data_IF_764981040622
#
_entry.id   IF_764981040622
#
_cell.length_a   1.000
_cell.length_b   1.000
_cell.length_c   1.000
_cell.angle_alpha   90.00
_cell.angle_beta   90.00
_cell.angle_gamma   90.00
#
_symmetry.space_group_name_H-M   'P 1'
#
loop_
_entity.id
_entity.type
_entity.pdbx_description
1 polymer ?
#
# COMPACT_ATOMS: atom_id res chain seq x y z
N UNK A 1 -7.31 -7.99 8.71
CA UNK A 1 -6.76 -6.52 8.61
C UNK A 1 -6.74 -6.42 6.84
N UNK A 2 -6.53 -5.35 6.14
CA UNK A 2 -5.96 -5.47 4.78
C UNK A 2 -5.17 -4.29 4.62
N UNK A 3 -3.85 -4.57 4.21
CA UNK A 3 -2.98 -3.43 3.94
C UNK A 3 -3.11 -3.07 2.29
N UNK A 4 -3.52 -1.89 1.88
CA UNK A 4 -3.43 -1.09 0.49
C UNK A 4 -2.32 -0.99 0.26
N UNK A 5 -1.27 -1.08 -0.39
CA UNK A 5 -0.10 -0.54 -1.56
C UNK A 5 -0.24 0.82 -1.96
N UNK A 6 0.57 1.00 -1.98
CA UNK A 6 0.57 2.43 -2.26
C UNK A 6 -0.28 2.62 -3.72
N UNK A 7 0.50 1.74 -4.70
CA UNK A 7 -0.46 1.88 -6.15
C UNK A 7 -1.84 1.57 -6.25
N UNK A 8 -2.59 1.01 -4.75
CA UNK A 8 -4.14 1.13 -4.82
C UNK A 8 -4.99 2.04 -4.39
N UNK A 9 -4.13 3.10 -3.36
CA UNK A 9 -4.41 3.94 -3.37
C UNK A 9 -4.53 5.13 -4.46
N UNK A 10 -3.26 5.18 -5.05
CA UNK A 10 -3.61 5.68 -6.77
C UNK A 10 -4.00 5.72 -7.36
N UNK A 11 -4.33 4.27 -7.80
CA UNK A 11 -5.48 3.80 -8.64
C UNK A 11 -6.73 4.31 -8.51
N UNK A 12 -7.17 3.89 -6.92
CA UNK A 12 -8.61 4.55 -6.36
C UNK A 12 -8.45 6.50 -6.83
N UNK A 13 -7.28 7.10 -6.16
CA UNK A 13 -7.68 8.61 -6.23
C UNK A 13 -7.33 9.00 -7.55
N UNK A 14 -7.19 8.54 -8.91
CA UNK A 14 -6.80 9.03 -10.40
C UNK A 14 -7.81 8.44 -10.88
N UNK A 15 -9.06 7.70 -10.13
CA UNK A 15 -10.45 6.95 -11.01
C UNK A 15 -9.67 5.93 -12.20
N UNK A 16 -8.56 5.22 -11.95
CA UNK A 16 -7.98 4.25 -12.94
C UNK A 16 -8.90 2.85 -13.15
N UNK A 17 -8.14 2.28 -14.08
CA UNK A 17 -9.03 0.81 -14.21
C UNK A 17 -9.04 0.24 -13.51
N UNK A 18 -8.82 -0.22 -11.84
CA UNK A 18 -9.12 -0.75 -11.01
C UNK A 18 -9.21 -0.10 -9.37
N UNK A 19 -9.58 1.28 -9.79
CA UNK A 19 -10.37 1.95 -8.97
C UNK A 19 -11.23 1.23 -8.29
N UNK A 20 -12.30 0.53 -8.83
CA UNK A 20 -13.69 -0.25 -8.44
C UNK A 20 -13.28 -1.37 -7.45
N UNK A 21 -11.58 -2.11 -8.30
CA UNK A 21 -11.52 -2.89 -7.18
C UNK A 21 -10.78 -2.63 -5.82
N UNK A 22 -10.20 -1.80 -6.05
CA UNK A 22 -9.65 -1.42 -4.53
C UNK A 22 -10.14 -0.85 -3.63
N UNK A 23 -11.13 -0.21 -4.29
CA UNK A 23 -12.73 0.43 -3.58
C UNK A 23 -12.92 0.26 -2.11
N UNK A 24 -13.28 -1.06 -1.99
CA UNK A 24 -14.46 -2.17 -1.34
C UNK A 24 -13.26 -1.79 0.01
N UNK A 25 -11.95 -1.94 -0.28
CA UNK A 25 -10.66 -2.40 0.75
C UNK A 25 -10.37 -1.18 1.18
N UNK A 26 -10.39 0.44 0.42
CA UNK A 26 -10.08 1.49 0.71
C UNK A 26 -11.18 2.34 1.87
N UNK A 27 -12.39 1.75 1.45
CA UNK A 27 -13.76 2.31 2.22
C UNK A 27 -14.14 1.77 3.70
N UNK A 28 -13.16 0.63 4.01
CA UNK A 28 -13.45 -0.14 4.91
C UNK A 28 -12.61 0.33 6.01
N UNK A 29 -12.68 1.48 6.81
CA UNK A 29 -11.44 2.61 7.31
C UNK A 29 -11.18 1.66 8.61
N UNK A 30 -12.13 1.16 9.22
CA UNK A 30 -11.68 0.29 10.97
C UNK A 30 -10.95 -1.21 10.27
N UNK A 31 -10.64 -1.49 9.26
CA UNK A 31 -10.06 -2.75 8.80
C UNK A 31 -9.02 -2.95 8.31
N UNK A 32 -8.80 -1.07 8.01
CA UNK A 32 -7.46 -0.35 6.94
C UNK A 32 -6.26 -0.53 7.55
N UNK A 33 -5.43 -0.98 7.30
CA UNK A 33 -4.01 -0.65 8.04
C UNK A 33 -2.76 0.33 6.66
N UNK A 34 -2.05 1.29 7.27
CA UNK A 34 -1.55 2.40 6.33
C UNK A 34 -0.38 2.42 7.03
N UNK A 35 0.71 1.73 6.75
CA UNK A 35 1.93 2.16 6.99
C UNK A 35 2.74 3.75 6.77
N UNK A 36 3.48 4.41 7.76
CA UNK A 36 3.83 5.30 7.18
C UNK A 36 5.00 5.74 5.83
N UNK A 37 5.53 4.18 5.66
CA UNK A 37 5.61 4.28 4.37
C UNK A 37 5.08 4.75 2.85
N UNK A 38 3.75 4.12 3.38
CA UNK A 38 2.64 4.48 2.02
C UNK A 38 2.05 5.59 1.99
N UNK A 39 1.92 6.39 3.37
CA UNK A 39 1.98 7.89 3.75
C UNK A 39 3.03 8.49 2.93
N UNK A 40 4.10 8.42 3.11
CA UNK A 40 5.25 8.76 2.39
C UNK A 40 5.21 9.05 1.06
N UNK A 41 4.99 7.57 0.68
CA UNK A 41 5.24 7.60 -1.30
C UNK A 41 3.72 8.03 -1.80
N UNK A 42 2.43 8.32 -1.36
CA UNK A 42 1.34 9.45 -1.53
C UNK A 42 1.60 10.40 -1.53
N UNK A 43 2.27 11.21 -0.42
CA UNK A 43 2.68 12.86 -0.49
C UNK A 43 3.56 13.14 -1.27
N UNK A 44 4.70 12.09 -1.57
CA UNK A 44 5.92 12.64 -2.48
C UNK A 44 5.18 12.46 -4.06
N UNK A 45 4.20 11.31 -4.36
CA UNK A 45 3.14 11.67 -5.51
C UNK A 45 2.34 12.71 -5.87
N UNK A 46 1.81 12.83 -5.26
CA UNK A 46 0.86 13.92 -5.11
C UNK A 46 0.77 14.91 -5.24
N UNK A 47 2.55 15.13 -4.25
CA UNK A 47 3.10 16.68 -4.41
C UNK A 47 3.76 17.19 -5.19
N UNK A 48 3.98 15.92 -6.22
CA UNK A 48 4.88 15.84 -7.69
C UNK A 48 3.53 16.39 -8.77
N UNK A 49 2.80 15.11 -8.46
CA UNK A 49 2.00 15.40 -9.93
C UNK A 49 0.61 16.72 -9.49
N UNK A 50 0.45 16.91 -8.54
CA UNK A 50 -0.77 18.01 -8.55
C UNK A 50 0.15 18.96 -7.31
N UNK A 51 -0.36 18.84 -5.70
CA UNK A 51 -0.05 19.78 -4.80
C UNK A 51 0.46 19.51 -3.60
N UNK A 52 0.78 20.32 -2.75
CA UNK A 52 1.09 19.86 -1.21
C UNK A 52 -0.26 20.14 -0.49
N UNK A 53 -1.45 21.00 -0.59
CA UNK A 53 -2.63 20.69 -0.40
C UNK A 53 -3.26 19.72 -0.42
N UNK A 54 -3.63 19.13 -1.81
CA UNK A 54 -4.11 17.87 -2.07
C UNK A 54 -3.28 16.58 -1.25
N UNK A 55 -2.02 16.75 -1.41
CA UNK A 55 -0.99 15.52 -0.05
C UNK A 55 -1.61 16.19 1.03
N UNK A 56 -1.44 16.85 1.51
CA UNK A 56 -2.18 17.11 2.93
C UNK A 56 -3.39 16.54 3.36
N UNK A 57 -4.56 16.58 2.50
CA UNK A 57 -5.99 16.36 2.26
C UNK A 57 -5.93 14.80 2.30
N UNK A 58 -4.90 14.19 1.79
CA UNK A 58 -5.37 12.40 1.40
C UNK A 58 -4.69 12.17 2.28
N UNK A 59 -3.28 12.95 3.37
CA UNK A 59 -2.60 12.16 4.48
C UNK A 59 -3.46 12.23 5.40
N UNK A 60 -4.62 13.63 5.98
CA UNK A 60 -5.39 13.18 6.52
C UNK A 60 -6.36 12.17 6.46
N UNK A 61 -6.74 11.67 5.28
CA UNK A 61 -7.92 10.62 5.06
C UNK A 61 -6.98 9.40 5.51
N UNK A 62 -6.11 9.02 5.45
CA UNK A 62 -5.20 8.13 5.49
C UNK A 62 -5.58 8.12 7.18
N UNK A 63 -5.66 9.12 8.09
CA UNK A 63 -5.26 8.97 9.56
C UNK A 63 -6.71 8.56 10.00
N UNK A 64 -7.90 8.18 9.52
CA UNK A 64 -9.06 7.84 9.57
C UNK A 64 -9.17 6.52 9.77
N UNK A 65 -7.88 5.49 9.05
CA UNK A 65 -7.44 4.04 9.56
C UNK A 65 -6.18 3.81 10.29
N UNK A 66 -6.19 2.53 10.46
CA UNK A 66 -4.86 2.06 11.64
C UNK A 66 -3.42 2.82 10.91
N UNK A 67 -2.32 3.94 11.57
CA UNK A 67 -1.23 3.88 10.37
C UNK A 67 -0.49 3.41 11.45
N UNK A 68 0.67 2.63 11.09
CA UNK A 68 1.66 2.09 11.74
C UNK A 68 3.26 2.44 11.45
N UNK A 69 3.73 2.74 11.91
CA UNK A 69 4.55 3.28 11.91
C UNK A 69 5.85 2.47 11.38
N UNK A 70 7.24 2.54 10.99
CA UNK A 70 8.26 1.34 10.87
C UNK A 70 9.02 2.27 11.73
N UNK A 71 9.38 0.73 12.73
CA UNK A 71 10.20 1.15 14.39
C UNK A 71 10.89 0.17 13.78
N UNK A 72 12.11 -0.25 14.77
CA UNK A 72 13.26 -0.78 14.61
C UNK A 72 12.61 -2.61 14.31
N UNK A 73 11.50 -2.86 14.86
CA UNK A 73 11.09 -4.63 14.60
C UNK A 73 11.11 -4.46 13.34
N UNK A 74 9.90 -4.05 13.11
CA UNK A 74 9.71 -3.82 11.80
C UNK A 74 10.86 -3.46 10.42
N UNK A 75 11.56 -2.66 10.79
CA UNK A 75 13.11 -2.46 10.02
C UNK A 75 13.69 -3.40 9.38
N UNK A 76 14.30 -4.59 10.82
CA UNK A 76 14.57 -6.22 11.21
C UNK A 76 13.89 -7.14 10.37
N UNK A 77 12.24 -7.06 10.55
CA UNK A 77 11.65 -7.87 10.13
C UNK A 77 11.44 -7.94 8.39
N UNK A 78 11.42 -6.33 7.77
CA UNK A 78 11.98 -5.93 6.45
C UNK A 78 13.34 -6.58 5.69
N UNK A 79 14.22 -6.24 6.44
CA UNK A 79 15.49 -6.52 6.02
C UNK A 79 15.75 -7.95 5.29
N UNK A 80 14.83 -8.95 7.08
CA UNK A 80 15.13 -10.42 6.78
C UNK A 80 14.09 -10.80 5.72
N UNK A 81 12.82 -10.24 5.35
CA UNK A 81 11.91 -10.69 4.03
C UNK A 81 12.84 -10.08 2.65
N UNK A 82 13.41 -8.93 2.93
CA UNK A 82 13.69 -8.52 1.61
C UNK A 82 15.25 -9.71 1.25
N UNK A 83 15.75 -10.05 2.09
CA UNK A 83 16.69 -10.85 1.47
C UNK A 83 16.41 -12.52 0.84
N UNK A 84 15.33 -13.06 1.66
CA UNK A 84 14.37 -14.19 1.78
C UNK A 84 13.66 -13.73 0.40
N UNK A 85 13.24 -12.86 0.02
CA UNK A 85 11.94 -12.93 -1.27
C UNK A 85 12.80 -11.67 -2.10
N UNK A 86 13.83 -11.09 -2.34
CA UNK A 86 15.01 -10.50 -3.13
C UNK A 86 14.01 -9.60 -3.41
N UNK A 87 13.25 -8.41 -2.10
CA UNK A 87 12.44 -7.60 -2.51
C UNK A 87 12.82 -5.85 -2.20
N UNK A 88 12.50 -5.33 -2.98
CA UNK A 88 13.25 -3.48 -2.93
C UNK A 88 12.61 -3.05 -1.44
N UNK A 89 13.16 -2.32 -0.87
CA UNK A 89 12.99 -1.72 0.48
C UNK A 89 11.42 -1.24 1.09
N UNK A 90 11.38 -0.63 -0.09
CA UNK A 90 9.73 -0.52 -0.16
C UNK A 90 8.83 -1.78 0.47
N UNK A 91 8.48 -2.17 -0.93
CA UNK A 91 8.65 -3.74 -0.70
C UNK A 91 8.21 -4.63 0.48
N UNK A 92 9.33 -4.38 0.73
CA UNK A 92 10.04 -5.35 1.98
C UNK A 92 9.57 -4.60 3.07
N UNK A 93 9.32 -3.73 3.67
CA UNK A 93 8.34 -2.94 4.63
C UNK A 93 7.00 -2.62 4.81
N UNK A 94 6.67 -2.57 3.40
CA UNK A 94 4.65 -3.10 3.38
C UNK A 94 4.90 -4.48 3.51
N UNK A 95 5.41 -5.37 2.94
CA UNK A 95 5.21 -6.31 3.48
C UNK A 95 5.04 -7.13 5.17
N UNK A 96 6.47 -6.41 5.45
CA UNK A 96 6.84 -6.77 7.43
C UNK A 96 5.70 -6.64 7.75
N UNK A 97 4.82 -5.15 7.32
CA UNK A 97 4.23 -3.95 8.05
C UNK A 97 2.84 -5.68 8.20
N UNK A 98 2.55 -5.62 6.91
CA UNK A 98 1.53 -6.69 6.76
C UNK A 98 1.39 -8.05 7.83
N UNK A 99 2.46 -8.67 7.49
CA UNK A 99 3.00 -9.85 8.43
C UNK A 99 2.76 -9.83 9.76
N UNK A 100 3.43 -8.82 10.15
CA UNK A 100 3.35 -8.20 11.51
C UNK A 100 1.82 -8.14 12.06
N UNK A 101 0.97 -7.75 11.47
CA UNK A 101 -0.23 -7.23 11.99
C UNK A 101 -1.40 -8.19 11.07
N UNK A 102 -1.31 -9.67 10.93
CA UNK A 102 -1.72 -10.74 10.39
C UNK A 102 -2.90 -9.57 9.05
N UNK A 103 -2.17 -9.08 8.41
CA UNK A 103 -3.23 -8.07 7.12
C UNK A 103 -2.81 -8.64 5.93
N UNK A 104 -4.02 -9.45 5.06
CA UNK A 104 -3.76 -8.88 3.53
C UNK A 104 -3.32 -8.24 3.16
N UNK A 105 -2.21 -7.78 1.93
CA UNK A 105 -1.61 -7.14 1.08
C UNK A 105 -2.54 -6.84 0.08
N UNK A 106 -3.07 -5.96 -0.41
CA UNK A 106 -4.04 -5.90 -1.33
C UNK A 106 -3.16 -5.03 -2.76
N UNK A 107 -2.49 -5.13 -3.55
CA UNK A 107 -1.75 -4.88 -4.24
C UNK A 107 -1.99 -5.60 -5.91
N UNK A 108 -1.83 -4.40 -6.81
CA UNK A 108 -1.55 -4.69 -8.26
C UNK A 108 0.13 -5.05 -8.90
N UNK A 109 0.76 -4.72 -7.92
CA UNK A 109 1.87 -4.61 -8.40
C UNK A 109 2.82 -5.90 -8.35
N UNK A 110 3.15 -6.59 -9.31
CA UNK A 110 3.49 -7.75 -9.58
C UNK A 110 4.74 -8.52 -8.57
N UNK A 111 5.06 -7.76 -8.04
CA UNK A 111 6.47 -8.21 -7.04
C UNK A 111 5.64 -8.49 -6.15
N UNK A 112 4.68 -8.75 -5.73
CA UNK A 112 4.24 -9.15 -4.54
C UNK A 112 3.14 -10.91 -5.19
N UNK A 113 3.19 -11.06 -6.38
CA UNK A 113 2.38 -11.80 -6.88
C UNK A 113 2.42 -12.84 -6.13
N UNK A 114 3.53 -13.29 -6.16
CA UNK A 114 3.93 -15.03 -5.78
C UNK A 114 3.97 -15.10 -3.88
N UNK A 115 3.90 -13.74 -3.49
CA UNK A 115 4.22 -13.75 -2.03
C UNK A 115 2.59 -14.63 -1.02
N UNK A 116 3.08 -15.10 0.09
CA UNK A 116 1.53 -15.13 1.37
C UNK A 116 1.23 -14.17 1.39
N UNK A 117 -0.16 -14.62 1.96
CA UNK A 117 -1.03 -13.40 2.67
C UNK A 117 -0.89 -11.90 1.39
N UNK A 118 -0.95 -12.59 0.36
CA UNK A 118 -1.25 -11.09 -0.85
C UNK A 118 -2.81 -11.11 -1.43
N UNK A 119 -3.08 -10.51 -1.73
CA UNK A 119 -4.71 -11.00 -2.62
C UNK A 119 -3.84 -9.79 -3.76
N UNK A 120 -3.38 -10.21 -5.29
CA UNK A 120 -2.92 -9.86 -6.39
C UNK A 120 -4.28 -9.48 -6.95
N UNK A 121 -4.18 -8.37 -7.43
CA UNK A 121 -5.48 -7.28 -8.47
C UNK A 121 -4.68 -7.25 -9.85
N UNK A 122 -4.47 -8.00 -11.09
CA UNK A 122 -4.40 -8.11 -12.26
C UNK A 122 -4.55 -7.28 -13.07
N UNK A 123 -3.37 -6.30 -13.66
CA UNK A 123 -3.91 -5.23 -14.15
C UNK A 123 -4.41 -6.01 -15.55
N UNK A 124 -5.45 -5.35 -15.97
CA UNK A 124 -6.12 -5.74 -17.47
C UNK A 124 -5.72 -4.60 -18.38
N UNK A 125 -4.76 -6.16 -19.69
CA UNK A 125 -4.58 -4.75 -20.69
C UNK A 125 -6.21 -4.81 -21.35
N UNK A 126 -5.87 -3.18 -21.80
CA UNK A 126 -7.17 -3.07 -22.93
C UNK A 126 -7.05 -4.02 -23.87
N UNK A 127 -8.39 -4.27 -24.28
CA UNK A 127 -8.50 -4.99 -25.76
C UNK A 127 -8.04 -4.05 -27.15
N UNK A 128 -6.94 -4.26 -27.58
CA UNK A 128 -7.32 -3.81 -28.62
C UNK A 128 -8.18 -3.25 -29.60
#
# INVERSE_FOLDING_TARGET
MVLVDTCGWIEWLTDGPLADAFRPHLEQTDALLVPTLVQYELAKWITRERDETLALEVIGLTQQSRVVALDTSLALGAAALALEHRLAMADAVIYATARAHDATVVTSDAHFEHLSGVTYLRQQTKPD
#
